data_IF_765161235368
#
_entry.id   IF_765161235368
#
_cell.length_a   1.000
_cell.length_b   1.000
_cell.length_c   1.000
_cell.angle_alpha   90.00
_cell.angle_beta   90.00
_cell.angle_gamma   90.00
#
_symmetry.space_group_name_H-M   'P 1'
#
loop_
_entity.id
_entity.type
_entity.pdbx_description
1 polymer ?
#
# COMPACT_ATOMS: atom_id res chain seq x y z
N UNK A 1 49.29 -30.79 13.22
CA UNK A 1 48.04 -31.01 13.13
C UNK A 1 48.01 -29.25 13.42
N UNK A 2 48.77 -28.32 13.58
CA UNK A 2 48.51 -26.87 13.53
C UNK A 2 48.48 -26.24 11.89
N UNK A 3 48.81 -26.61 10.91
CA UNK A 3 48.97 -26.44 9.92
C UNK A 3 47.70 -26.56 9.02
N UNK A 4 47.11 -27.72 9.25
CA UNK A 4 45.90 -28.42 8.76
C UNK A 4 44.79 -27.27 8.93
N UNK A 5 44.64 -26.70 10.29
CA UNK A 5 43.63 -26.07 11.26
C UNK A 5 43.71 -24.54 10.31
N UNK A 6 45.13 -24.02 10.19
CA UNK A 6 45.48 -22.63 9.48
C UNK A 6 44.73 -22.98 8.22
N UNK A 7 45.20 -24.06 7.32
CA UNK A 7 44.84 -23.80 5.94
C UNK A 7 42.62 -23.94 6.11
N UNK A 8 42.29 -24.39 6.75
CA UNK A 8 40.83 -24.15 7.20
C UNK A 8 40.34 -23.11 7.78
N UNK A 9 41.26 -22.51 8.42
CA UNK A 9 40.75 -20.98 8.96
C UNK A 9 40.35 -19.97 8.01
N UNK A 10 41.65 -19.97 7.03
CA UNK A 10 42.05 -19.25 5.79
C UNK A 10 41.00 -19.40 4.84
N UNK A 11 40.56 -20.62 4.12
CA UNK A 11 38.89 -20.86 3.50
C UNK A 11 38.12 -20.48 3.90
N UNK A 12 38.14 -20.69 5.50
CA UNK A 12 36.58 -20.09 5.81
C UNK A 12 36.67 -17.97 6.17
N UNK A 13 37.56 -17.70 6.15
CA UNK A 13 38.14 -15.98 6.30
C UNK A 13 37.28 -15.61 4.76
N UNK A 14 37.80 -16.41 3.77
CA UNK A 14 38.00 -16.01 2.21
C UNK A 14 36.52 -16.21 2.16
N UNK A 15 35.78 -17.45 2.08
CA UNK A 15 34.47 -17.76 1.70
C UNK A 15 33.64 -16.65 2.56
N UNK A 16 33.36 -16.47 3.71
CA UNK A 16 32.72 -15.49 4.67
C UNK A 16 33.42 -14.01 3.98
N UNK A 17 34.41 -13.67 3.22
CA UNK A 17 34.55 -12.54 2.80
C UNK A 17 33.79 -12.40 1.60
N UNK A 18 34.07 -13.58 0.71
CA UNK A 18 33.54 -13.32 -0.59
C UNK A 18 32.08 -13.27 -0.71
N UNK A 19 31.16 -14.32 0.56
CA UNK A 19 29.91 -14.40 0.31
C UNK A 19 29.18 -12.92 1.01
N UNK A 20 29.54 -12.22 1.74
CA UNK A 20 29.50 -10.81 2.21
C UNK A 20 29.46 -9.86 1.70
N UNK A 21 30.59 -10.11 0.42
CA UNK A 21 30.89 -8.55 -0.63
C UNK A 21 29.69 -8.73 -1.50
N UNK A 22 29.56 -10.18 -1.67
CA UNK A 22 28.41 -10.63 -3.17
C UNK A 22 26.96 -10.33 -2.38
N UNK A 23 26.78 -10.59 -1.20
CA UNK A 23 25.63 -10.19 -0.73
C UNK A 23 25.41 -9.12 -0.05
N UNK A 24 26.47 -8.01 0.21
CA UNK A 24 26.15 -6.78 0.51
C UNK A 24 26.35 -5.65 -0.66
N UNK A 25 27.22 -5.93 -2.14
CA UNK A 25 27.46 -5.22 -3.16
C UNK A 25 26.59 -5.41 -4.64
N UNK A 26 26.61 -6.68 -4.54
CA UNK A 26 25.39 -7.17 -5.90
C UNK A 26 24.04 -6.97 -5.72
N UNK A 27 23.80 -7.10 -4.13
CA UNK A 27 22.20 -6.92 -4.07
C UNK A 27 21.86 -6.28 -2.78
N UNK A 28 22.53 -4.98 -2.77
CA UNK A 28 21.81 -4.22 -1.87
C UNK A 28 20.27 -4.00 -1.43
N UNK A 29 20.41 -4.49 -0.01
CA UNK A 29 18.97 -4.55 0.43
C UNK A 29 18.51 -2.80 0.02
N UNK A 30 17.39 -3.28 -1.05
CA UNK A 30 16.58 -1.88 -1.10
C UNK A 30 15.47 -2.13 0.06
N UNK A 31 15.59 -1.22 0.84
CA UNK A 31 14.57 -0.69 1.66
C UNK A 31 13.59 -0.07 0.64
N UNK A 32 12.75 -0.82 0.05
CA UNK A 32 11.38 -0.41 -0.71
C UNK A 32 10.98 0.43 0.50
N UNK A 33 11.34 1.56 0.39
CA UNK A 33 9.91 2.61 0.71
C UNK A 33 8.18 2.72 0.41
N UNK A 34 7.88 1.40 1.55
CA UNK A 34 6.10 1.49 1.07
C UNK A 34 5.84 2.34 1.93
N UNK A 35 5.46 3.82 1.01
CA UNK A 35 4.95 4.59 0.59
C UNK A 35 3.62 4.02 0.13
N UNK A 36 2.68 4.68 1.03
CA UNK A 36 1.07 4.03 0.43
C UNK A 36 1.03 4.31 -0.94
N UNK A 37 1.28 5.25 -1.55
CA UNK A 37 1.67 5.20 -3.02
C UNK A 37 2.48 4.18 -3.69
N UNK A 38 2.93 3.14 -3.22
CA UNK A 38 3.17 1.74 -4.21
C UNK A 38 2.68 0.89 -3.31
N UNK A 39 1.44 0.91 -2.86
CA UNK A 39 0.41 -0.54 -2.95
C UNK A 39 -0.06 -1.18 -4.14
N UNK A 40 0.23 -2.23 -4.17
CA UNK A 40 -0.28 -2.85 -5.47
C UNK A 40 -2.32 -2.62 -5.27
N UNK A 41 -2.45 -2.47 -6.63
CA UNK A 41 -4.27 -2.08 -7.10
C UNK A 41 -4.82 -2.94 -6.26
N UNK A 42 -4.63 -4.50 -5.38
CA UNK A 42 -5.21 -5.02 -4.71
C UNK A 42 -5.32 -4.24 -3.58
N UNK A 43 -4.33 -4.11 -2.95
CA UNK A 43 -4.67 -3.51 -1.66
C UNK A 43 -4.90 -2.00 -1.31
N UNK A 44 -5.09 -1.45 -2.56
CA UNK A 44 -5.50 0.31 -2.39
C UNK A 44 -6.97 -0.50 -2.53
N UNK A 45 -7.92 -1.13 -3.10
CA UNK A 45 -8.91 -1.45 -3.15
C UNK A 45 -9.67 -1.82 -2.23
N UNK A 46 -8.69 -2.72 -1.63
CA UNK A 46 -9.06 -3.54 -0.02
C UNK A 46 -9.84 -2.06 1.04
N UNK A 47 -8.68 -1.50 1.29
CA UNK A 47 -8.70 -0.21 1.81
C UNK A 47 -9.63 0.72 1.59
N UNK A 48 -9.81 1.02 0.32
CA UNK A 48 -10.81 2.02 0.08
C UNK A 48 -12.27 1.16 0.21
N UNK A 49 -12.12 -0.33 0.16
CA UNK A 49 -13.37 -1.11 0.80
C UNK A 49 -13.58 -1.46 2.27
N UNK A 50 -12.77 -1.31 3.08
CA UNK A 50 -12.94 -1.35 4.59
C UNK A 50 -12.91 0.57 5.23
N UNK A 51 -12.38 1.55 4.40
CA UNK A 51 -13.21 2.97 4.69
C UNK A 51 -15.05 3.19 4.06
N UNK A 52 -15.12 2.73 3.07
CA UNK A 52 -16.54 2.48 2.72
C UNK A 52 -17.30 1.78 3.94
N UNK A 53 -17.16 0.52 4.48
CA UNK A 53 -17.98 -0.34 5.29
C UNK A 53 -17.68 0.05 6.25
N UNK A 54 -16.53 1.02 7.05
CA UNK A 54 -16.79 2.10 8.06
C UNK A 54 -17.76 3.33 7.53
N UNK A 55 -17.52 3.94 6.63
CA UNK A 55 -18.86 4.83 6.54
C UNK A 55 -19.89 4.30 6.49
N UNK A 56 -20.46 3.35 5.94
CA UNK A 56 -21.89 2.91 5.95
C UNK A 56 -21.77 2.53 7.37
N UNK A 57 -21.37 2.14 8.57
CA UNK A 57 -21.48 2.28 9.94
C UNK A 57 -21.57 3.51 10.83
N UNK A 58 -20.57 4.29 10.71
CA UNK A 58 -20.44 5.13 11.16
C UNK A 58 -21.21 6.79 10.46
N UNK A 59 -21.69 6.29 9.12
CA UNK A 59 -22.24 7.92 8.39
C UNK A 59 -21.38 8.97 8.61
N UNK A 60 -20.24 8.98 9.24
CA UNK A 60 -18.75 10.29 9.19
C UNK A 60 -18.01 10.00 7.36
N UNK A 61 -18.70 11.08 6.89
CA UNK A 61 -17.87 11.59 5.18
C UNK A 61 -16.45 12.15 5.74
N UNK A 62 -16.22 13.21 6.67
CA UNK A 62 -15.10 13.50 7.05
C UNK A 62 -13.91 12.46 7.57
N UNK A 63 -13.93 11.53 8.27
CA UNK A 63 -13.07 10.88 8.35
C UNK A 63 -12.92 9.81 7.26
N UNK A 64 -14.38 9.82 6.23
CA UNK A 64 -13.79 8.97 4.69
C UNK A 64 -12.47 9.20 4.49
N UNK A 65 -12.92 11.03 3.75
CA UNK A 65 -12.28 11.59 3.24
C UNK A 65 -10.31 11.59 3.77
N UNK A 66 -10.22 11.52 4.96
CA UNK A 66 -9.24 11.93 5.89
C UNK A 66 -8.47 10.54 5.77
N UNK A 67 -8.78 9.57 5.62
CA UNK A 67 -8.33 8.19 5.50
C UNK A 67 -8.44 7.91 4.12
N UNK A 68 -9.49 8.18 3.21
CA UNK A 68 -8.91 8.26 1.37
C UNK A 68 -7.44 9.00 0.83
N UNK A 69 -7.29 10.09 2.10
CA UNK A 69 -6.34 11.55 1.96
C UNK A 69 -4.74 10.73 2.05
N UNK A 70 -4.82 9.32 3.06
CA UNK A 70 -3.73 8.31 3.11
C UNK A 70 -3.36 7.64 2.03
N UNK A 71 -3.53 7.85 0.84
CA UNK A 71 -3.66 6.40 -0.57
C UNK A 71 -3.08 7.74 -1.46
N UNK A 72 -2.64 9.11 -0.99
CA UNK A 72 -2.38 9.89 -1.94
C UNK A 72 -3.05 11.76 -2.01
N UNK A 73 -2.19 12.46 -2.80
CA UNK A 73 -3.09 13.88 -3.00
C UNK A 73 -3.83 14.01 -4.10
N UNK A 74 -4.73 12.84 -4.19
CA UNK A 74 -5.81 12.77 -5.03
C UNK A 74 -6.90 12.88 -4.55
N UNK A 75 -8.07 13.63 -5.03
CA UNK A 75 -9.38 13.79 -5.15
C UNK A 75 -10.09 12.70 -4.27
N UNK A 76 -10.84 12.31 -2.92
CA UNK A 76 -10.99 11.30 -2.66
C UNK A 76 -12.30 10.18 -3.67
N UNK A 77 -13.36 10.97 -4.06
CA UNK A 77 -14.06 10.49 -5.15
C UNK A 77 -13.51 9.39 -6.11
N UNK A 78 -12.06 9.92 -6.84
CA UNK A 78 -11.40 9.49 -7.80
C UNK A 78 -11.04 7.99 -7.67
N UNK A 79 -10.19 8.02 -6.10
CA UNK A 79 -9.91 6.64 -5.24
C UNK A 79 -10.96 6.23 -4.95
N UNK A 80 -11.84 6.10 -4.89
CA UNK A 80 -12.72 5.26 -4.80
C UNK A 80 -13.60 4.97 -6.33
N UNK A 81 -13.53 5.34 -7.23
CA UNK A 81 -14.10 5.26 -8.27
C UNK A 81 -13.02 3.78 -9.16
N UNK A 82 -11.43 4.72 -8.79
CA UNK A 82 -10.49 3.54 -8.96
C UNK A 82 -10.50 2.38 -8.51
N UNK A 83 -10.99 2.25 -6.98
CA UNK A 83 -11.35 1.26 -6.26
C UNK A 83 -12.44 0.35 -7.10
N UNK A 84 -13.67 0.57 -7.26
CA UNK A 84 -14.55 0.37 -8.04
C UNK A 84 -14.44 -0.38 -9.33
N UNK A 85 -13.70 0.09 -10.28
CA UNK A 85 -13.19 -0.26 -11.24
C UNK A 85 -12.33 -1.62 -11.32
N UNK A 86 -11.62 -1.59 -10.26
CA UNK A 86 -10.83 -2.65 -9.82
C UNK A 86 -11.48 -3.79 -9.43
N UNK A 87 -12.38 -3.28 -8.76
CA UNK A 87 -13.53 -4.77 -7.90
C UNK A 87 -13.95 -5.13 -8.90
N UNK A 88 -14.84 -4.44 -9.97
CA UNK A 88 -15.60 -5.24 -11.12
C UNK A 88 -14.67 -6.10 -11.90
N UNK A 89 -13.55 -5.53 -11.96
CA UNK A 89 -12.46 -6.48 -12.61
C UNK A 89 -11.88 -7.50 -12.00
N UNK A 90 -12.10 -7.47 -10.63
CA UNK A 90 -11.79 -8.65 -9.74
C UNK A 90 -13.15 -9.20 -9.62
N UNK A 91 -14.02 -9.37 -9.91
CA UNK A 91 -15.39 -10.02 -9.35
C UNK A 91 -16.09 -9.51 -8.11
N UNK A 92 -15.21 -8.50 -7.45
CA UNK A 92 -16.07 -8.74 -5.73
C UNK A 92 -17.31 -9.30 -5.59
N UNK A 93 -17.53 -9.18 -4.33
CA UNK A 93 -19.29 -9.28 -4.52
C UNK A 93 -20.25 -7.78 -4.62
N UNK A 94 -21.36 -8.19 -4.67
CA UNK A 94 -22.31 -7.44 -5.24
C UNK A 94 -22.26 -6.57 -4.15
N UNK A 95 -22.28 -6.97 -2.73
CA UNK A 95 -22.54 -5.97 -1.75
C UNK A 95 -21.20 -5.17 -1.26
N UNK A 96 -20.08 -5.89 -1.96
CA UNK A 96 -18.83 -4.30 -1.69
C UNK A 96 -19.11 -3.64 -2.60
N UNK A 97 -19.43 -3.87 -3.93
CA UNK A 97 -19.41 -3.33 -4.84
C UNK A 97 -20.70 -2.08 -4.99
N UNK A 98 -21.76 -2.46 -3.84
CA UNK A 98 -22.81 -1.38 -3.46
C UNK A 98 -21.96 -0.11 -2.07
N UNK A 99 -21.34 -1.14 -1.13
CA UNK A 99 -21.01 -0.17 -0.44
C UNK A 99 -19.90 0.86 -1.42
N UNK A 100 -18.66 0.56 -1.92
CA UNK A 100 -17.50 1.51 -2.23
C UNK A 100 -19.01 2.26 -3.37
N UNK A 101 -19.82 2.14 -3.72
CA UNK A 101 -20.76 3.09 -4.77
C UNK A 101 -21.81 3.90 -3.97
N UNK A 102 -22.21 3.48 -2.84
CA UNK A 102 -22.82 4.30 -1.77
C UNK A 102 -21.78 5.52 -1.29
N UNK A 103 -20.25 4.96 -1.21
CA UNK A 103 -19.05 6.33 -0.51
C UNK A 103 -19.35 7.45 -1.75
N UNK A 104 -19.04 6.36 -3.19
CA UNK A 104 -18.87 7.49 -4.23
C UNK A 104 -20.01 8.39 -4.20
N UNK A 105 -20.96 7.86 -4.02
CA UNK A 105 -21.76 8.98 -4.07
C UNK A 105 -21.96 10.20 -3.34
N UNK A 106 -21.86 9.33 -1.95
CA UNK A 106 -21.59 10.54 -0.88
C UNK A 106 -21.08 11.62 -1.18
N UNK A 107 -19.61 11.19 -1.55
CA UNK A 107 -18.52 12.31 -2.53
C UNK A 107 -18.49 13.11 -3.20
N UNK A 108 -19.60 12.64 -4.13
CA UNK A 108 -20.32 13.33 -5.42
C UNK A 108 -21.09 14.67 -4.51
N UNK A 109 -21.58 13.89 -3.65
CA UNK A 109 -23.34 14.91 -3.42
C UNK A 109 -22.87 16.18 -2.49
N UNK A 110 -21.32 15.73 -1.36
CA UNK A 110 -20.84 16.68 -0.29
C UNK A 110 -19.41 17.40 -1.44
N UNK A 111 -19.43 17.94 -2.18
CA UNK A 111 -18.20 18.91 -2.99
C UNK A 111 -17.38 19.11 -1.48
N UNK A 112 -16.24 18.71 -1.85
CA UNK A 112 -14.86 19.14 -1.22
C UNK A 112 -15.26 19.95 0.28
N UNK A 113 -15.38 20.51 1.09
CA UNK A 113 -14.90 21.20 1.82
C UNK A 113 -14.03 22.18 1.89
N UNK A 114 -13.83 23.17 1.63
CA UNK A 114 -13.07 23.83 0.54
C UNK A 114 -11.57 23.61 1.19
N UNK A 115 -10.55 23.45 0.63
CA UNK A 115 -9.79 24.26 0.37
C UNK A 115 -9.79 25.56 -0.31
N UNK A 116 -10.62 26.25 0.30
CA UNK A 116 -10.33 27.83 0.05
C UNK A 116 -10.41 29.10 0.95
N UNK A 117 -9.42 28.63 1.53
CA UNK A 117 -8.51 29.88 2.72
C UNK A 117 -8.63 30.99 2.01
N UNK A 118 -9.07 32.05 2.99
CA UNK A 118 -9.20 33.66 2.61
C UNK A 118 -8.09 33.83 2.01
#
# INVERSE_FOLDING_TARGET
MKSMALRVSIGLVIGLAVGLIYGWVLRPVKYVDTSPDTLRQDFRADYVLMTAQAFSADEDLEVARIRLAALGPRPPVEIVVEAIEYAVAEDFSQRDLETLNRLAVALRSAPSAGVDGP
#
